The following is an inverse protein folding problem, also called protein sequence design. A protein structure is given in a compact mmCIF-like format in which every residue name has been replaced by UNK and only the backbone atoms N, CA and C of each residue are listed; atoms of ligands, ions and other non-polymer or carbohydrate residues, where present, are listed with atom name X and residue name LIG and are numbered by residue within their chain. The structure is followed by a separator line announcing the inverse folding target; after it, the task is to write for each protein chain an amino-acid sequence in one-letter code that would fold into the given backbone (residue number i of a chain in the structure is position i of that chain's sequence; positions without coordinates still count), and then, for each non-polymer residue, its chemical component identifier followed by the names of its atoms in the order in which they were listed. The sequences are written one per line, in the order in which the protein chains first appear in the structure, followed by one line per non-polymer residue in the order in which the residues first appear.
data_IF_169502293569
#
_entry.id   IF_169502293569
#
_cell.length_a   1.000
_cell.length_b   1.000
_cell.length_c   1.000
_cell.angle_alpha   90.00
_cell.angle_beta   90.00
_cell.angle_gamma   90.00
#
_symmetry.space_group_name_H-M   'P 1'
#
loop_
_entity.id
_entity.type
_entity.pdbx_description
1 polymer ?
#
# COMPACT_ATOMS: atom_id res chain seq x y z
N UNK A 1 -24.03 9.89 17.00
CA UNK A 1 -23.65 10.06 15.84
C UNK A 1 -22.62 9.54 15.70
N UNK A 2 -21.91 8.55 15.76
CA UNK A 2 -20.58 8.21 15.68
C UNK A 2 -19.92 8.41 14.28
N UNK A 3 -18.81 9.49 13.98
CA UNK A 3 -18.71 9.90 12.68
C UNK A 3 -17.44 8.57 13.08
N UNK A 4 -17.37 7.93 11.45
CA UNK A 4 -16.11 7.52 11.10
C UNK A 4 -14.45 7.53 12.09
N UNK A 5 -14.23 7.00 12.81
CA UNK A 5 -13.04 7.50 13.46
C UNK A 5 -11.96 7.51 12.33
N UNK A 6 -11.58 8.50 12.16
CA UNK A 6 -10.33 8.81 10.82
C UNK A 6 -9.47 7.77 11.37
N UNK A 7 -8.89 7.21 10.55
CA UNK A 7 -8.02 6.14 10.60
C UNK A 7 -6.69 6.73 10.63
N UNK A 8 -6.14 6.13 11.60
CA UNK A 8 -4.72 7.00 12.09
C UNK A 8 -3.67 6.37 11.61
N UNK A 9 -2.66 7.22 10.39
CA UNK A 9 -1.73 6.75 10.31
C UNK A 9 -0.76 5.82 10.88
N UNK A 10 0.09 4.64 10.73
CA UNK A 10 1.00 3.78 11.17
C UNK A 10 2.25 5.01 11.79
N UNK A 11 2.61 4.95 12.95
CA UNK A 11 3.37 5.15 13.21
C UNK A 11 5.00 4.47 12.97
N UNK A 12 6.35 5.52 13.00
CA UNK A 12 7.56 4.43 12.14
C UNK A 12 7.84 2.63 12.67
N UNK A 13 7.66 2.95 14.42
CA UNK A 13 7.84 1.81 14.78
C UNK A 13 6.59 0.40 14.21
N UNK A 14 5.56 1.55 14.52
CA UNK A 14 4.40 0.55 13.80
C UNK A 14 4.75 -0.34 12.48
N UNK A 15 5.55 0.95 11.67
CA UNK A 15 5.79 0.38 10.08
C UNK A 15 7.08 -0.47 9.98
N UNK A 16 7.95 -0.52 11.39
CA UNK A 16 8.96 -1.73 11.57
C UNK A 16 8.23 -3.26 11.94
N UNK A 17 7.35 -3.00 12.95
CA UNK A 17 6.81 -4.34 13.38
C UNK A 17 5.70 -4.69 12.25
N UNK A 18 5.08 -4.30 11.57
CA UNK A 18 4.49 -4.56 9.90
C UNK A 18 5.21 -5.47 8.93
N UNK A 19 6.76 -4.52 8.91
CA UNK A 19 7.79 -4.65 8.08
C UNK A 19 8.69 -6.33 8.67
N UNK A 20 8.36 -6.45 9.73
CA UNK A 20 9.42 -7.36 10.32
C UNK A 20 8.09 -8.56 10.19
N UNK A 21 6.83 -8.48 10.46
CA UNK A 21 5.61 -9.05 10.30
C UNK A 21 5.40 -9.54 8.85
N UNK A 22 5.94 -9.46 8.18
CA UNK A 22 5.76 -9.85 6.44
C UNK A 22 4.81 -9.55 5.62
N UNK A 23 4.01 -9.77 4.42
CA UNK A 23 3.03 -9.43 3.88
C UNK A 23 1.68 -9.97 4.94
N UNK A 24 0.65 -9.67 4.56
CA UNK A 24 -0.71 -10.11 5.08
C UNK A 24 -1.67 -9.21 4.01
N UNK A 25 -2.76 -9.30 4.16
CA UNK A 25 -4.16 -8.72 3.39
C UNK A 25 -4.06 -7.33 3.06
N UNK A 26 -3.45 -6.70 4.18
CA UNK A 26 -3.45 -5.09 4.16
C UNK A 26 -1.87 -5.03 3.98
N UNK A 27 -1.24 -5.54 3.88
CA UNK A 27 0.21 -5.20 3.73
C UNK A 27 0.85 -5.86 2.23
N UNK A 28 1.74 -4.94 1.76
CA UNK A 28 1.99 -5.82 0.59
C UNK A 28 3.58 -4.91 0.33
N UNK A 29 4.03 -5.99 -0.16
CA UNK A 29 5.80 -5.79 -0.61
C UNK A 29 6.29 -5.42 -1.83
N UNK A 30 6.86 -4.59 -2.57
CA UNK A 30 7.47 -4.31 -3.65
C UNK A 30 8.83 -4.30 -4.30
N UNK A 31 9.75 -5.24 -4.27
CA UNK A 31 11.37 -5.10 -4.81
C UNK A 31 11.52 -3.95 -5.67
N UNK A 32 10.91 -3.59 -7.14
CA UNK A 32 11.02 -2.75 -7.89
C UNK A 32 9.80 -2.10 -8.02
N UNK A 33 10.10 -1.29 -9.38
CA UNK A 33 8.85 -0.37 -9.80
C UNK A 33 8.46 -0.41 -11.37
N UNK A 34 9.35 -1.93 -12.26
CA UNK A 34 9.00 -1.98 -13.61
C UNK A 34 8.20 -2.57 -13.95
N UNK A 35 7.51 -3.17 -15.51
CA UNK A 35 6.65 -3.66 -15.60
C UNK A 35 5.23 -3.88 -15.22
N UNK A 36 4.66 -4.50 -14.93
CA UNK A 36 3.64 -5.14 -14.16
C UNK A 36 3.76 -4.50 -12.81
N UNK A 37 3.98 -4.08 -12.35
CA UNK A 37 4.46 -4.23 -10.38
C UNK A 37 3.55 -3.13 -10.32
N UNK A 38 3.59 -1.85 -11.30
CA UNK A 38 2.25 -0.75 -10.80
C UNK A 38 0.33 -0.95 -10.77
N UNK A 39 0.16 -2.32 -11.74
CA UNK A 39 -0.97 -2.61 -12.02
C UNK A 39 -1.13 -3.87 -10.95
N UNK A 40 -0.25 -3.88 -10.60
CA UNK A 40 -0.47 -5.12 -9.26
C UNK A 40 -0.73 -4.38 -7.63
N UNK A 41 -0.05 -3.52 -7.71
CA UNK A 41 -0.20 -2.21 -7.29
C UNK A 41 -1.37 -1.55 -7.23
N UNK A 42 -1.95 -1.36 -7.59
CA UNK A 42 -3.31 -0.64 -7.91
C UNK A 42 -4.38 -1.26 -7.57
N UNK A 43 -4.07 -3.03 -8.12
CA UNK A 43 -5.12 -3.71 -7.16
C UNK A 43 -5.18 -4.27 -5.72
N UNK A 44 -3.73 -3.98 -5.39
CA UNK A 44 -3.45 -4.33 -4.17
C UNK A 44 -4.20 -2.57 -3.11
N UNK A 45 -3.94 -1.63 -3.75
CA UNK A 45 -4.62 -0.62 -3.35
C UNK A 45 -6.53 -0.40 -3.47
N UNK A 46 -6.89 -1.17 -4.31
CA UNK A 46 -7.98 -1.10 -4.25
C UNK A 46 -8.68 -2.27 -3.51
N UNK A 47 -8.38 -3.78 -3.03
CA UNK A 47 -8.54 -4.30 -2.15
C UNK A 47 -8.22 -3.98 -0.52
N UNK A 48 -7.66 -2.96 -0.32
CA UNK A 48 -7.03 -2.64 0.94
C UNK A 48 -8.41 -1.13 0.91
N UNK A 49 -8.57 -0.60 -0.32
CA UNK A 49 -9.76 0.60 0.53
C UNK A 49 -11.16 -0.29 0.39
N UNK A 50 -11.26 -1.51 0.24
CA UNK A 50 -12.33 -1.84 -0.07
C UNK A 50 -12.64 -2.65 1.24
N UNK A 51 -11.61 -3.01 1.99
CA UNK A 51 -11.57 -3.82 3.23
C UNK A 51 -12.47 -5.07 3.53
N UNK A 52 -12.73 -5.90 2.22
CA UNK A 52 -13.53 -6.75 2.14
C UNK A 52 -13.40 -7.96 3.72
N UNK A 53 -12.14 -7.80 3.91
CA UNK A 53 -12.07 -8.79 5.17
C UNK A 53 -12.63 -7.79 6.43
N UNK A 54 -12.57 -6.80 6.47
CA UNK A 54 -13.46 -6.11 7.63
C UNK A 54 -12.59 -5.42 8.36
N UNK A 55 -10.99 -5.70 8.27
CA UNK A 55 -9.90 -5.42 8.88
C UNK A 55 -10.39 -4.11 9.82
N UNK A 56 -10.66 -2.96 9.19
CA UNK A 56 -10.43 -1.90 9.72
C UNK A 56 -9.17 -0.99 10.04
N UNK A 57 -8.14 -1.51 9.38
CA UNK A 57 -6.67 -1.25 9.54
C UNK A 57 -6.28 -0.24 7.98
N UNK A 58 -5.07 0.39 8.16
CA UNK A 58 -4.64 1.76 7.18
C UNK A 58 -4.09 0.28 6.49
N UNK A 59 -4.36 0.32 4.61
CA UNK A 59 -3.51 -0.46 4.26
C UNK A 59 -1.80 0.03 3.84
N UNK A 60 -0.87 -0.61 3.89
CA UNK A 60 0.42 -0.80 4.14
C UNK A 60 1.47 -1.10 2.94
N UNK A 61 1.53 -0.51 1.66
CA UNK A 61 2.40 -0.78 1.06
C UNK A 61 4.01 -0.03 0.85
N UNK A 62 5.35 -1.40 1.10
CA UNK A 62 5.95 -1.20 1.23
C UNK A 62 7.20 -1.47 -0.10
N UNK A 63 7.90 -0.31 -0.59
CA UNK A 63 8.21 0.05 -2.07
C UNK A 63 9.97 -0.42 -1.34
N UNK A 64 10.94 -0.84 -2.53
CA UNK A 64 12.06 -0.99 -2.10
C UNK A 64 12.44 -2.28 -1.25
N UNK A 65 11.18 -3.20 -1.39
CA UNK A 65 11.27 -4.32 0.38
C UNK A 65 11.25 -5.56 -0.63
N UNK A 66 12.40 -6.57 0.04
CA UNK A 66 12.02 -8.00 -0.57
C UNK A 66 10.70 -9.00 0.12
N UNK A 67 10.23 -10.01 -0.31
CA UNK A 67 9.19 -10.93 0.35
C UNK A 67 9.70 -11.09 1.83
N UNK A 68 11.18 -11.38 2.09
CA UNK A 68 11.77 -11.50 3.31
C UNK A 68 11.33 -10.26 4.45
N UNK A 69 11.21 -9.33 3.89
CA UNK A 69 10.99 -7.97 4.80
C UNK A 69 12.65 -7.02 4.40
N UNK A 70 13.37 -8.16 3.91
CA UNK A 70 14.82 -7.20 3.24
C UNK A 70 14.97 -5.82 2.23
N UNK A 71 15.42 -5.11 2.53
CA UNK A 71 15.26 -4.05 1.37
C UNK A 71 16.61 -4.23 0.45
N UNK A 72 16.15 -3.94 -0.73
CA UNK A 72 16.29 -4.28 -2.23
C UNK A 72 17.55 -3.36 -3.03
N UNK A 73 17.19 -2.06 -1.90
CA UNK A 73 18.12 -1.34 -2.88
C UNK A 73 17.92 -0.50 -3.55
N UNK A 74 16.16 -0.03 -3.86
CA UNK A 74 15.69 0.41 -5.25
C UNK A 74 15.74 1.47 -4.85
N UNK A 75 16.26 2.40 -5.86
CA UNK A 75 16.45 3.80 -5.67
C UNK A 75 15.16 4.87 -5.45
N UNK A 76 15.07 5.23 -4.65
CA UNK A 76 14.11 5.83 -4.01
C UNK A 76 14.63 7.37 -4.68
N UNK A 77 13.89 7.88 -5.96
CA UNK A 77 14.74 9.22 -6.73
C UNK A 77 12.80 10.08 -7.38
N UNK A 78 12.69 11.13 -7.08
CA UNK A 78 11.81 11.90 -7.82
C UNK A 78 10.82 10.72 -9.06
N UNK A 79 11.26 10.18 -9.99
CA UNK A 79 10.69 9.26 -10.93
C UNK A 79 10.18 8.17 -10.32
N UNK A 80 10.39 7.80 -8.95
CA UNK A 80 9.94 7.00 -8.26
C UNK A 80 8.43 7.57 -7.57
N UNK A 81 8.65 8.50 -6.64
CA UNK A 81 7.46 9.36 -6.26
C UNK A 81 6.41 9.86 -7.00
N UNK A 82 6.72 10.06 -8.52
CA UNK A 82 5.61 9.94 -9.34
C UNK A 82 4.73 9.25 -10.09
N UNK A 83 5.21 7.88 -9.88
CA UNK A 83 4.89 6.86 -10.44
C UNK A 83 3.85 6.36 -8.92
N UNK A 84 4.50 6.65 -8.08
CA UNK A 84 3.92 5.89 -6.99
C UNK A 84 2.32 6.66 -6.52
N UNK A 85 2.65 8.66 -7.08
CA UNK A 85 1.71 9.63 -6.64
C UNK A 85 0.52 8.97 -7.77
N UNK A 86 0.83 9.01 -9.02
CA UNK A 86 0.19 8.31 -10.35
C UNK A 86 -0.99 7.26 -9.95
N UNK A 87 -0.40 6.37 -9.27
CA UNK A 87 -1.49 5.17 -8.56
C UNK A 87 -2.79 5.55 -9.17
N UNK A 88 -3.35 6.98 -7.87
CA UNK A 88 -4.40 7.50 -7.74
C UNK A 88 -4.70 8.01 -8.58
N UNK A 89 -4.35 8.60 -9.79
CA UNK A 89 -4.79 9.22 -10.67
C UNK A 89 -5.05 8.61 -11.90
N UNK A 90 -4.35 7.17 -12.22
CA UNK A 90 -4.96 6.54 -13.42
C UNK A 90 -6.06 5.87 -13.76
N UNK A 91 -7.42 6.45 -13.05
CA UNK A 91 -8.59 5.60 -12.97
C UNK A 91 -8.51 3.90 -13.23
N UNK A 92 -7.29 3.41 -12.50
CA UNK A 92 -7.73 1.88 -12.06
C UNK A 92 -8.20 1.60 -10.68
N UNK A 93 -8.38 2.47 -10.23
CA UNK A 93 -9.24 2.44 -8.80
C UNK A 93 -10.61 2.59 -9.02
N UNK A 94 -11.78 1.65 -9.38
CA UNK A 94 -13.12 1.47 -9.69
C UNK A 94 -14.05 1.62 -8.22
N UNK A 95 -14.81 1.82 -8.46
CA UNK A 95 -15.28 2.99 -7.70
C UNK A 95 -15.07 3.63 -6.64
N UNK A 96 -15.22 4.90 -6.26
CA UNK A 96 -15.30 5.71 -5.18
C UNK A 96 -16.12 4.88 -4.23
N UNK A 97 -15.98 4.48 -2.91
CA UNK A 97 -17.15 3.56 -2.25
C UNK A 97 -18.39 3.72 -2.23
N UNK A 98 -19.26 3.16 -2.83
CA UNK A 98 -21.05 3.73 -2.12
C UNK A 98 -21.27 3.41 -0.78
N UNK A 99 -21.75 4.40 -0.04
CA UNK A 99 -22.58 4.91 1.56
C UNK A 99 -23.34 3.59 1.44
#
# INVERSE_FOLDING_TARGET
MEYPTAMQPYSTSELEELLAGGERDWVEFKQNWNGNVRKKTAEAVCTFANDLANHNCPGVLFAGVQDNGAPCGLPIGGQLLEQLTGIKTDGKILPPPTL
#
